data_IF_599759185328
#
_entry.id   IF_599759185328
#
_cell.length_a   1.000
_cell.length_b   1.000
_cell.length_c   1.000
_cell.angle_alpha   90.00
_cell.angle_beta   90.00
_cell.angle_gamma   90.00
#
_symmetry.space_group_name_H-M   'P 1'
#
loop_
_entity.id
_entity.type
_entity.pdbx_description
1 polymer ?
#
# COMPACT_ATOMS: atom_id res chain seq x y z
N UNK A 1 -8.25 3.28 32.47
CA UNK A 1 -7.50 2.21 33.15
C UNK A 1 -6.74 1.93 31.51
N UNK A 2 -5.51 2.41 31.11
CA UNK A 2 -4.93 2.37 29.98
C UNK A 2 -3.93 1.23 30.04
N UNK A 3 -4.31 0.04 29.27
CA UNK A 3 -3.57 -1.05 29.08
C UNK A 3 -2.40 -0.63 28.07
N UNK A 4 -1.24 -0.65 28.72
CA UNK A 4 -0.72 -0.30 28.06
C UNK A 4 0.53 -1.38 27.35
N UNK A 5 -0.01 -0.76 25.65
CA UNK A 5 0.24 -0.98 24.25
C UNK A 5 1.42 -1.79 24.50
N UNK A 6 1.93 -3.05 24.59
CA UNK A 6 3.19 -3.91 24.36
C UNK A 6 3.50 -3.47 22.54
N UNK A 7 4.60 -2.67 23.12
CA UNK A 7 5.38 -2.37 21.47
C UNK A 7 5.81 -3.15 20.71
N UNK A 8 5.11 -4.11 19.91
CA UNK A 8 5.67 -4.78 18.89
C UNK A 8 6.86 -5.35 18.54
N UNK A 9 8.16 -5.79 18.82
CA UNK A 9 9.28 -4.90 18.63
C UNK A 9 9.32 -5.83 16.79
N UNK A 10 9.37 -4.55 15.98
CA UNK A 10 9.18 -4.53 14.43
C UNK A 10 10.59 -5.39 14.18
N UNK A 11 10.87 -6.40 13.09
CA UNK A 11 12.19 -7.04 13.09
C UNK A 11 12.07 -7.10 11.64
N UNK A 12 11.36 -7.18 10.78
CA UNK A 12 10.62 -7.11 9.62
C UNK A 12 9.66 -6.03 8.92
N UNK A 13 10.05 -5.86 7.66
CA UNK A 13 8.95 -4.85 7.13
C UNK A 13 7.26 -5.79 7.18
N UNK A 14 7.07 -6.90 7.33
CA UNK A 14 6.22 -7.63 7.74
C UNK A 14 5.35 -6.88 8.78
N UNK A 15 5.85 -6.95 9.90
CA UNK A 15 5.57 -6.61 10.60
C UNK A 15 4.90 -5.08 10.99
N UNK A 16 5.09 -4.31 9.99
CA UNK A 16 4.86 -3.02 9.62
C UNK A 16 3.01 -3.23 9.64
N UNK A 17 2.24 -2.55 10.33
CA UNK A 17 1.24 -2.45 10.50
C UNK A 17 0.34 -1.93 8.65
N UNK A 18 0.60 -1.24 8.46
CA UNK A 18 0.74 -0.68 7.15
C UNK A 18 0.87 -1.40 6.06
N UNK A 19 2.00 -2.48 6.04
CA UNK A 19 2.77 -3.12 5.09
C UNK A 19 1.26 -4.06 5.01
N UNK A 20 0.76 -5.04 6.28
CA UNK A 20 -0.26 -5.83 6.57
C UNK A 20 -1.59 -5.33 5.59
N UNK A 21 -1.59 -4.33 5.77
CA UNK A 21 -2.77 -3.52 4.99
C UNK A 21 -2.73 -3.34 3.77
N UNK A 22 -1.54 -2.93 3.14
CA UNK A 22 -1.26 -2.85 1.90
C UNK A 22 -1.20 -4.29 1.16
N UNK A 23 -1.11 -5.25 1.80
CA UNK A 23 -0.71 -6.54 1.37
C UNK A 23 -2.08 -7.32 0.98
N UNK A 24 -2.82 -7.22 2.40
CA UNK A 24 -4.35 -7.29 1.93
C UNK A 24 -4.99 -6.28 1.24
N UNK A 25 -4.50 -5.18 1.18
CA UNK A 25 -5.76 -4.52 -0.26
C UNK A 25 -5.01 -5.06 -1.28
N UNK A 26 -4.15 -5.26 -1.39
CA UNK A 26 -3.46 -5.71 -2.79
C UNK A 26 -3.70 -7.20 -2.88
N UNK A 27 -4.02 -7.97 -2.46
CA UNK A 27 -4.83 -9.46 -2.76
C UNK A 27 -6.14 -8.93 -2.98
N UNK A 28 -6.67 -8.40 -1.92
CA UNK A 28 -8.34 -8.15 -2.46
C UNK A 28 -8.57 -7.80 -4.22
N UNK A 29 -7.58 -6.84 -4.61
CA UNK A 29 -7.51 -6.01 -5.63
C UNK A 29 -7.02 -7.16 -6.79
N UNK A 30 -6.30 -8.34 -6.02
CA UNK A 30 -5.84 -9.30 -7.46
C UNK A 30 -7.21 -10.17 -7.19
N UNK A 31 -7.95 -10.79 -6.40
CA UNK A 31 -9.15 -11.79 -6.37
C UNK A 31 -9.93 -10.88 -7.14
N UNK A 32 -10.85 -9.91 -6.84
CA UNK A 32 -11.46 -8.91 -7.58
C UNK A 32 -11.20 -9.42 -9.15
N UNK A 33 -10.29 -8.45 -9.52
CA UNK A 33 -9.83 -8.59 -10.78
C UNK A 33 -9.34 -9.72 -11.75
N UNK A 34 -9.63 -10.69 -10.91
CA UNK A 34 -10.30 -12.30 -11.93
C UNK A 34 -11.05 -12.49 -12.56
N UNK A 35 -12.68 -11.67 -11.81
CA UNK A 35 -13.66 -11.22 -12.88
C UNK A 35 -13.78 -10.31 -14.18
N UNK A 36 -12.76 -9.48 -14.28
CA UNK A 36 -12.47 -8.70 -15.43
C UNK A 36 -12.71 -9.52 -16.69
N UNK A 37 -12.82 -8.58 -17.58
CA UNK A 37 -12.94 -9.06 -19.17
C UNK A 37 -11.30 -9.37 -19.24
N UNK A 38 -11.26 -10.58 -20.25
CA UNK A 38 -9.82 -10.76 -20.62
C UNK A 38 -9.27 -10.07 -21.51
N UNK A 39 -9.81 -8.88 -22.31
CA UNK A 39 -9.80 -8.03 -23.24
C UNK A 39 -8.49 -6.98 -22.20
N UNK A 40 -9.02 -7.00 -20.76
CA UNK A 40 -8.33 -6.02 -20.38
C UNK A 40 -7.43 -6.78 -19.31
N UNK A 41 -6.49 -7.82 -19.88
CA UNK A 41 -5.71 -8.61 -19.10
C UNK A 41 -4.01 -7.77 -19.11
N UNK A 42 -3.90 -6.98 -20.25
CA UNK A 42 -2.98 -6.25 -20.19
C UNK A 42 -3.07 -4.24 -20.15
N UNK A 43 -4.32 -4.15 -19.74
CA UNK A 43 -4.80 -3.19 -19.57
C UNK A 43 -4.90 -2.97 -18.01
N UNK A 44 -6.35 -2.58 -17.75
CA UNK A 44 -7.02 -2.67 -16.38
C UNK A 44 -6.38 -3.66 -15.51
N UNK A 45 -6.59 -4.87 -15.70
CA UNK A 45 -6.17 -5.76 -14.86
C UNK A 45 -4.36 -5.91 -14.49
N UNK A 46 -3.61 -5.78 -15.37
CA UNK A 46 -2.36 -5.15 -15.18
C UNK A 46 -2.12 -4.21 -14.57
N UNK A 47 -2.51 -2.87 -15.01
CA UNK A 47 -1.95 -1.93 -14.06
C UNK A 47 -2.33 -1.59 -12.55
N UNK A 48 -3.82 -2.22 -12.38
CA UNK A 48 -4.24 -2.30 -11.23
C UNK A 48 -3.99 -2.88 -10.08
N UNK A 49 -3.20 -4.17 -10.67
CA UNK A 49 -2.50 -5.40 -9.72
C UNK A 49 -1.00 -4.99 -9.57
N UNK A 50 -0.41 -4.08 -10.93
CA UNK A 50 1.30 -3.56 -10.84
C UNK A 50 1.23 -2.73 -9.35
N UNK A 51 0.41 -1.65 -9.41
CA UNK A 51 0.15 -0.51 -9.18
C UNK A 51 0.05 -0.89 -7.23
N UNK A 52 -0.68 -1.59 -6.81
CA UNK A 52 -1.04 -2.38 -5.37
C UNK A 52 -0.09 -2.82 -4.96
N UNK A 53 0.36 -3.96 -5.99
CA UNK A 53 1.71 -4.39 -5.37
C UNK A 53 3.22 -3.66 -5.02
N UNK A 54 3.02 -2.39 -5.95
CA UNK A 54 4.05 -1.77 -5.74
C UNK A 54 4.57 -0.94 -4.39
N UNK A 55 2.89 -0.67 -3.48
CA UNK A 55 3.27 -0.17 -2.49
C UNK A 55 3.97 -1.17 -1.46
N UNK A 56 3.76 -2.40 -1.59
CA UNK A 56 4.29 -3.24 -0.77
C UNK A 56 5.71 -3.40 -1.03
N UNK A 57 6.32 -3.62 -2.13
CA UNK A 57 7.47 -3.50 -3.08
C UNK A 57 8.06 -2.42 -2.58
N UNK A 58 7.88 -1.24 -2.79
CA UNK A 58 8.59 -0.21 -2.02
C UNK A 58 8.71 0.07 -0.81
N UNK A 59 8.09 -0.77 -0.07
CA UNK A 59 8.16 -0.78 1.74
C UNK A 59 8.97 -1.24 1.84
N UNK A 60 9.21 -2.65 1.28
CA UNK A 60 10.07 -4.10 1.53
C UNK A 60 11.56 -3.42 1.33
N UNK A 61 11.52 -2.54 -0.07
CA UNK A 61 13.42 -2.03 -0.58
C UNK A 61 13.36 -0.58 0.84
N UNK A 62 12.39 0.35 0.54
CA UNK A 62 12.96 0.93 2.17
C UNK A 62 13.25 0.55 2.83
N UNK A 63 12.37 -0.09 3.85
CA UNK A 63 13.09 -1.39 4.90
C UNK A 63 14.45 -1.75 4.69
N UNK A 64 14.46 -2.66 3.76
CA UNK A 64 16.40 -3.03 3.68
C UNK A 64 17.01 -2.46 3.64
N UNK A 65 16.85 -0.93 3.37
CA UNK A 65 17.78 0.45 3.21
C UNK A 65 17.49 1.44 4.17
N UNK A 66 16.81 1.20 5.39
CA UNK A 66 16.82 1.64 6.02
C UNK A 66 17.89 2.48 7.02
N UNK A 67 19.23 1.91 6.75
CA UNK A 67 20.48 2.53 7.45
C UNK A 67 20.73 3.78 6.45
N UNK A 68 20.08 4.45 5.41
CA UNK A 68 20.01 5.53 4.31
C UNK A 68 19.15 6.14 4.97
N UNK A 69 18.75 7.10 5.55
CA UNK A 69 17.53 7.79 5.67
C UNK A 69 16.55 8.57 4.70
N UNK A 70 17.19 9.06 4.13
CA UNK A 70 17.23 9.59 2.71
C UNK A 70 16.54 8.59 1.66
N UNK A 71 17.11 7.02 1.38
CA UNK A 71 16.91 6.35 0.50
C UNK A 71 15.39 5.81 1.64
N UNK A 72 15.49 5.65 2.56
CA UNK A 72 13.73 4.40 3.13
C UNK A 72 13.00 6.05 2.79
N UNK A 73 13.18 7.60 3.20
CA UNK A 73 12.11 8.46 2.82
C UNK A 73 11.74 8.58 1.37
N UNK A 74 12.37 8.26 0.46
CA UNK A 74 12.35 8.55 -0.75
C UNK A 74 11.36 7.22 -1.22
N UNK A 75 11.74 5.84 -1.25
CA UNK A 75 11.24 4.58 -1.12
C UNK A 75 9.48 4.62 -0.72
N UNK A 76 9.23 4.98 0.70
CA UNK A 76 8.41 5.38 1.51
C UNK A 76 7.31 6.50 1.05
N UNK A 77 7.89 7.57 0.12
CA UNK A 77 6.81 8.66 -0.46
C UNK A 77 6.86 7.60 -2.06
N UNK A 78 7.40 6.28 -2.36
CA UNK A 78 7.13 6.14 -3.41
C UNK A 78 6.11 5.38 -3.32
N UNK A 79 5.63 4.32 -2.02
CA UNK A 79 4.78 3.56 -1.75
C UNK A 79 3.91 4.57 -1.31
N UNK A 80 3.23 5.80 -1.43
CA UNK A 80 2.17 6.84 -1.34
C UNK A 80 1.70 7.17 -2.80
N UNK A 81 2.85 7.33 -3.71
CA UNK A 81 2.62 7.78 -4.58
C UNK A 81 1.75 6.32 -5.45
N UNK A 82 2.19 5.00 -5.22
CA UNK A 82 1.67 4.13 -5.88
C UNK A 82 -0.02 3.68 -5.09
N UNK A 83 -0.20 4.03 -3.67
CA UNK A 83 -1.86 4.44 -3.21
C UNK A 83 -2.63 4.93 -4.38
N UNK A 84 -2.32 6.39 -4.74
CA UNK A 84 -2.70 7.41 -5.60
C UNK A 84 -3.16 6.32 -6.92
N UNK A 85 -2.03 6.36 -7.51
CA UNK A 85 -1.57 5.45 -8.52
C UNK A 85 -3.13 4.42 -8.69
N UNK A 86 -3.25 3.41 -7.55
CA UNK A 86 -4.08 2.42 -7.27
C UNK A 86 -5.20 2.73 -7.19
N UNK A 87 -5.56 4.13 -6.59
CA UNK A 87 -7.11 4.67 -6.72
C UNK A 87 -7.74 5.19 -7.83
N UNK A 88 -6.80 6.03 -8.92
CA UNK A 88 -6.55 5.79 -10.15
C UNK A 88 -7.50 5.12 -11.20
N UNK A 89 -6.80 3.34 -10.97
CA UNK A 89 -7.48 2.53 -11.56
C UNK A 89 -8.39 1.69 -10.63
N UNK A 90 -8.73 1.90 -9.64
CA UNK A 90 -9.62 1.29 -9.17
C UNK A 90 -11.19 2.62 -9.42
N UNK A 91 -11.07 4.14 -9.90
CA UNK A 91 -12.06 4.69 -10.42
C UNK A 91 -11.97 4.45 -11.66
N UNK A 92 -11.21 3.76 -12.82
CA UNK A 92 -11.77 3.28 -14.32
C UNK A 92 -12.31 2.04 -14.06
N UNK A 93 -11.64 1.06 -12.62
CA UNK A 93 -12.39 -0.18 -12.72
C UNK A 93 -14.26 0.07 -12.36
N UNK A 94 -14.43 1.09 -11.64
CA UNK A 94 -15.54 1.44 -11.35
C UNK A 94 -16.19 2.54 -12.48
N UNK A 95 -15.67 3.10 -13.66
CA UNK A 95 -16.23 3.60 -15.15
C UNK A 95 -16.72 2.97 -15.83
N UNK A 96 -15.89 1.74 -16.11
CA UNK A 96 -16.01 0.69 -16.57
C UNK A 96 -17.07 -0.57 -16.26
N UNK A 97 -17.50 -0.06 -14.93
CA UNK A 97 -18.41 -1.36 -14.43
C UNK A 97 -17.73 -2.77 -14.15
N UNK A 98 -16.60 -2.32 -13.83
CA UNK A 98 -16.09 -4.28 -13.41
C UNK A 98 -15.94 -3.98 -12.31
N UNK A 99 -16.05 -3.04 -11.27
CA UNK A 99 -16.39 -2.62 -9.67
C UNK A 99 -17.78 -2.46 -9.56
N UNK A 100 -18.49 -2.66 -8.15
CA UNK A 100 -19.55 -1.91 -8.19
C UNK A 100 -18.82 -0.79 -6.84
N UNK A 101 -20.34 0.42 -6.67
CA UNK A 101 -20.03 1.55 -5.78
C UNK A 101 -18.98 1.66 -4.43
N UNK A 102 -19.69 0.27 -3.87
CA UNK A 102 -19.39 0.21 -2.96
C UNK A 102 -18.18 -0.65 -2.58
N UNK A 103 -17.41 -1.47 -3.41
CA UNK A 103 -16.38 -2.22 -3.69
C UNK A 103 -15.50 -1.15 -3.78
N UNK A 104 -15.52 -0.14 -4.84
CA UNK A 104 -14.63 1.00 -4.71
C UNK A 104 -14.58 1.78 -3.40
N UNK A 105 -15.85 2.42 -3.23
CA UNK A 105 -15.57 3.27 -1.58
C UNK A 105 -14.34 2.54 -0.53
N UNK A 106 -15.09 1.29 -0.59
CA UNK A 106 -14.11 0.79 0.74
C UNK A 106 -12.72 0.11 0.47
N UNK A 107 -12.47 0.30 -1.30
CA UNK A 107 -11.12 0.00 -1.50
C UNK A 107 -10.39 1.38 -1.47
N UNK A 108 -10.95 2.25 -1.38
CA UNK A 108 -10.64 3.87 -1.83
C UNK A 108 -9.94 4.12 -0.37
N UNK A 109 -11.11 4.12 0.67
CA UNK A 109 -10.94 4.15 1.76
C UNK A 109 -9.88 3.85 2.52
N UNK A 110 -9.78 2.38 2.28
CA UNK A 110 -8.48 1.23 2.78
C UNK A 110 -6.74 1.95 2.05
N UNK A 111 -7.06 2.93 0.44
CA UNK A 111 -5.95 3.52 0.39
C UNK A 111 -5.76 4.72 0.78
N UNK A 112 -6.77 5.46 1.09
CA UNK A 112 -6.55 6.66 1.82
C UNK A 112 -6.02 6.36 3.75
N UNK A 113 -6.19 5.25 4.21
CA UNK A 113 -5.88 4.96 5.58
C UNK A 113 -4.30 4.50 5.04
N UNK A 114 -4.27 3.87 4.05
CA UNK A 114 -2.50 3.05 3.74
C UNK A 114 -1.41 4.60 3.59
N UNK A 115 -2.06 5.46 3.06
CA UNK A 115 -0.90 6.48 2.51
C UNK A 115 -1.46 7.81 3.94
N UNK A 116 -2.26 7.67 4.43
CA UNK A 116 -2.55 8.15 6.05
C UNK A 116 -0.82 7.69 6.78
N UNK A 117 -0.82 6.42 6.92
CA UNK A 117 -0.22 5.44 7.53
C UNK A 117 1.76 6.44 6.96
N UNK A 118 1.77 5.89 5.71
CA UNK A 118 2.80 6.04 5.22
C UNK A 118 3.19 7.30 5.10
N UNK A 119 2.64 8.67 5.29
CA UNK A 119 2.80 10.09 5.80
C UNK A 119 3.16 9.94 7.24
N UNK A 120 2.73 9.23 8.28
CA UNK A 120 3.52 9.08 8.91
C UNK A 120 4.62 7.96 9.71
N UNK A 121 4.81 7.72 8.88
CA UNK A 121 6.00 6.74 9.16
C UNK A 121 6.93 7.53 8.37
N UNK A 122 6.80 8.66 7.27
CA UNK A 122 7.93 8.95 6.76
C UNK A 122 8.36 10.51 7.44
N UNK A 123 6.90 10.88 8.36
CA UNK A 123 7.83 11.98 8.78
C UNK A 123 8.05 11.50 10.28
N UNK A 124 8.00 10.29 10.54
CA UNK A 124 8.21 9.46 11.71
C UNK A 124 10.21 8.52 11.16
N UNK A 125 10.34 9.02 10.52
CA UNK A 125 11.35 8.02 9.76
C UNK A 125 12.48 7.75 10.88
N UNK A 126 12.79 8.84 11.62
CA UNK A 126 13.77 8.42 12.98
C UNK A 126 13.89 7.36 13.42
N UNK A 127 12.32 6.79 13.59
CA UNK A 127 12.08 5.71 14.30
C UNK A 127 12.49 4.49 14.18
N UNK A 128 12.36 4.32 12.48
CA UNK A 128 12.93 3.50 11.92
C UNK A 128 14.41 3.17 10.88
N UNK A 129 14.85 4.16 11.06
CA UNK A 129 16.19 4.81 10.68
C UNK A 129 17.70 4.42 11.52
N UNK A 130 17.30 4.81 12.81
CA UNK A 130 18.26 4.62 13.54
C UNK A 130 18.97 3.32 13.96
N UNK A 131 20.01 3.55 12.86
CA UNK A 131 21.39 2.73 13.63
C UNK A 131 22.05 3.69 14.57
N UNK A 132 21.91 2.86 16.06
CA UNK A 132 23.11 2.55 16.99
C UNK A 132 24.60 2.12 16.40
#
# INVERSE_FOLDING_TARGET
MDEGRQTKRIRSVRDLEVYKLAFEAAMEIFEISKSFSKEETYSLTDQVRRASRSVCTNLSEGWRKRRYKAVFINKVSDSGQETAETQTWLEFALACKYIDRRTFERLDEKYEHIFAMLSTMERKADTFCNSK
#
